data_IF_138580950703
#
_entry.id   IF_138580950703
#
_cell.length_a   1.000
_cell.length_b   1.000
_cell.length_c   1.000
_cell.angle_alpha   90.00
_cell.angle_beta   90.00
_cell.angle_gamma   90.00
#
_symmetry.space_group_name_H-M   'P 1'
#
loop_
_entity.id
_entity.type
_entity.pdbx_description
1 polymer ?
#
# COMPACT_ATOMS: atom_id res chain seq x y z
N UNK A 1 -34.09 -11.43 83.63
CA UNK A 1 -34.32 -10.86 82.08
C UNK A 1 -33.91 -12.16 80.92
N UNK A 2 -34.08 -12.54 80.59
CA UNK A 2 -33.74 -13.88 79.58
C UNK A 2 -32.29 -13.35 78.19
N UNK A 3 -31.54 -13.97 78.49
CA UNK A 3 -30.42 -13.96 77.83
C UNK A 3 -30.32 -13.96 76.67
N UNK A 4 -29.44 -12.65 75.84
CA UNK A 4 -29.36 -12.62 74.23
C UNK A 4 -28.67 -13.80 73.86
N UNK A 5 -29.26 -15.09 73.54
CA UNK A 5 -28.60 -16.26 72.53
C UNK A 5 -27.92 -15.54 71.29
N UNK A 6 -26.48 -15.23 71.21
CA UNK A 6 -26.18 -15.09 70.09
C UNK A 6 -26.86 -15.71 68.53
N UNK A 7 -27.02 -15.77 67.76
CA UNK A 7 -27.36 -16.34 66.61
C UNK A 7 -26.14 -17.09 65.89
N UNK A 8 -26.27 -18.20 66.00
CA UNK A 8 -25.61 -19.06 65.09
C UNK A 8 -26.36 -19.27 63.79
N UNK A 9 -25.72 -18.00 62.91
CA UNK A 9 -26.23 -17.70 61.25
C UNK A 9 -25.57 -18.15 60.62
N UNK A 10 -25.21 -19.10 59.75
CA UNK A 10 -25.40 -18.93 58.60
C UNK A 10 -23.63 -18.57 57.78
N UNK A 11 -23.26 -19.76 58.36
CA UNK A 11 -21.78 -20.50 57.58
C UNK A 11 -21.83 -20.78 56.10
N UNK A 12 -23.08 -20.92 56.02
CA UNK A 12 -23.44 -20.89 54.43
C UNK A 12 -23.60 -20.02 53.54
N UNK A 13 -23.83 -18.31 53.56
CA UNK A 13 -23.82 -17.44 52.95
C UNK A 13 -22.58 -17.21 52.50
N UNK A 14 -21.48 -17.70 53.21
CA UNK A 14 -20.06 -17.49 52.53
C UNK A 14 -19.51 -18.01 51.39
N UNK A 15 -20.51 -19.60 51.15
CA UNK A 15 -20.04 -20.30 49.87
C UNK A 15 -21.24 -19.69 48.61
N UNK A 16 -22.58 -19.34 48.87
CA UNK A 16 -22.43 -18.87 47.97
C UNK A 16 -22.00 -17.49 46.68
N UNK A 17 -21.06 -16.27 47.57
CA UNK A 17 -20.23 -15.43 46.88
C UNK A 17 -19.25 -15.95 46.38
N UNK A 18 -18.50 -17.50 46.93
CA UNK A 18 -17.63 -18.31 45.96
C UNK A 18 -18.02 -18.54 44.68
N UNK A 19 -19.21 -18.92 44.45
CA UNK A 19 -19.78 -19.63 43.19
C UNK A 19 -20.24 -18.39 42.42
N UNK A 20 -20.42 -17.07 42.69
CA UNK A 20 -20.30 -16.20 41.68
C UNK A 20 -19.48 -15.87 41.16
N UNK A 21 -18.35 -16.02 41.98
CA UNK A 21 -17.05 -15.31 41.18
C UNK A 21 -16.34 -16.08 40.18
N UNK A 22 -16.59 -17.35 40.40
CA UNK A 22 -16.13 -18.53 39.86
C UNK A 22 -16.91 -18.90 38.09
N UNK A 23 -17.78 -18.32 38.21
CA UNK A 23 -19.17 -18.50 37.54
C UNK A 23 -18.68 -17.46 35.89
N UNK A 24 -17.72 -16.68 36.01
CA UNK A 24 -17.37 -15.90 34.68
C UNK A 24 -16.33 -15.73 34.19
N UNK A 25 -15.23 -17.25 34.49
CA UNK A 25 -14.19 -17.27 33.50
C UNK A 25 -14.91 -18.15 31.82
N UNK A 26 -16.15 -18.23 32.04
CA UNK A 26 -16.54 -18.69 30.34
C UNK A 26 -16.86 -17.45 29.76
N UNK A 27 -16.33 -16.52 30.29
CA UNK A 27 -16.14 -15.48 28.61
C UNK A 27 -15.77 -16.38 27.59
N UNK A 28 -16.79 -16.85 26.91
CA UNK A 28 -16.35 -16.98 25.16
C UNK A 28 -14.97 -16.76 24.62
N UNK A 29 -14.20 -17.72 24.85
CA UNK A 29 -12.63 -17.86 24.20
C UNK A 29 -13.30 -17.92 22.79
N UNK A 30 -12.87 -16.42 22.07
CA UNK A 30 -13.19 -16.79 20.59
C UNK A 30 -13.61 -17.84 19.89
N UNK A 31 -14.69 -17.99 19.17
CA UNK A 31 -14.48 -19.56 18.82
C UNK A 31 -13.35 -19.92 17.70
N UNK A 32 -12.74 -21.07 18.44
CA UNK A 32 -11.52 -21.67 17.44
C UNK A 32 -12.14 -22.08 16.37
N UNK A 33 -11.53 -21.90 15.60
CA UNK A 33 -11.86 -22.38 13.78
C UNK A 33 -12.90 -22.88 13.46
N UNK A 34 -14.22 -22.01 13.21
CA UNK A 34 -15.88 -22.98 12.79
C UNK A 34 -14.78 -23.25 11.17
N UNK A 35 -14.39 -24.67 11.09
CA UNK A 35 -14.07 -25.88 10.01
C UNK A 35 -15.86 -25.44 9.28
N UNK A 36 -15.75 -24.37 8.40
CA UNK A 36 -16.51 -24.25 7.19
C UNK A 36 -16.06 -24.52 6.17
N UNK A 37 -15.37 -25.77 5.42
CA UNK A 37 -14.57 -25.60 4.19
C UNK A 37 -13.30 -24.71 3.29
N UNK A 38 -12.88 -23.82 4.62
CA UNK A 38 -11.51 -22.88 4.28
C UNK A 38 -10.83 -22.95 5.45
N UNK A 39 -9.73 -23.23 5.18
CA UNK A 39 -8.79 -22.90 6.34
C UNK A 39 -8.53 -21.76 7.50
N UNK A 40 -8.31 -21.63 8.71
CA UNK A 40 -8.27 -20.87 9.33
C UNK A 40 -8.39 -19.17 8.81
N UNK A 41 -8.88 -18.18 9.15
CA UNK A 41 -9.21 -16.77 9.31
C UNK A 41 -7.75 -16.41 9.66
N UNK A 42 -6.81 -16.02 8.15
CA UNK A 42 -5.57 -15.87 9.05
C UNK A 42 -5.79 -13.91 8.03
N UNK A 43 -5.99 -12.97 9.02
CA UNK A 43 -5.98 -11.93 8.49
C UNK A 43 -4.49 -10.83 7.86
N UNK A 44 -3.55 -11.68 8.35
CA UNK A 44 -2.72 -10.82 7.57
C UNK A 44 -2.07 -11.82 6.43
N UNK A 45 -2.59 -12.98 5.91
CA UNK A 45 -2.85 -13.77 4.70
C UNK A 45 -3.75 -12.89 3.59
N UNK A 46 -4.76 -12.86 4.94
CA UNK A 46 -5.73 -12.09 3.73
C UNK A 46 -5.66 -10.25 3.23
N UNK A 47 -4.95 -9.70 4.18
CA UNK A 47 -4.60 -8.41 3.80
C UNK A 47 -3.55 -8.66 2.49
N UNK A 48 -2.33 -9.36 2.70
CA UNK A 48 -1.63 -9.91 1.93
C UNK A 48 -2.27 -9.97 0.69
N UNK A 49 -3.28 -10.88 0.29
CA UNK A 49 -3.80 -11.32 -0.71
C UNK A 49 -4.37 -10.19 -1.76
N UNK A 50 -4.91 -9.36 -0.92
CA UNK A 50 -5.82 -8.21 -0.97
C UNK A 50 -4.66 -7.25 -1.53
N UNK A 51 -3.78 -6.59 -0.78
CA UNK A 51 -2.73 -5.89 -1.50
C UNK A 51 -1.94 -6.35 -2.53
N UNK A 52 -1.38 -7.71 -3.04
CA UNK A 52 -1.34 -8.16 -4.05
C UNK A 52 -2.25 -7.95 -5.31
N UNK A 53 -3.02 -8.12 -4.83
CA UNK A 53 -4.23 -8.31 -6.15
C UNK A 53 -4.66 -6.99 -7.17
N UNK A 54 -4.48 -5.51 -5.42
CA UNK A 54 -4.67 -4.51 -6.19
C UNK A 54 -3.66 -4.08 -6.95
N UNK A 55 -2.10 -4.32 -6.36
CA UNK A 55 -0.90 -4.31 -7.13
C UNK A 55 -0.84 -4.83 -8.92
N UNK A 56 -1.80 -5.85 -8.65
CA UNK A 56 -1.83 -6.60 -10.27
C UNK A 56 -3.14 -5.67 -11.18
N UNK A 57 -4.09 -5.48 -10.33
CA UNK A 57 -4.49 -3.84 -10.91
C UNK A 57 -4.18 -3.00 -11.38
N UNK A 58 -3.19 -2.48 -10.52
CA UNK A 58 -2.89 -1.57 -11.14
C UNK A 58 -1.51 -1.58 -12.10
N UNK A 59 -0.63 -2.89 -11.87
CA UNK A 59 -0.03 -2.96 -12.90
C UNK A 59 -0.78 -3.07 -14.78
N UNK A 60 -1.95 -3.81 -14.61
CA UNK A 60 -2.81 -3.82 -15.72
C UNK A 60 -3.44 -2.22 -16.22
N UNK A 61 -3.77 -1.69 -15.55
CA UNK A 61 -3.99 -0.38 -15.47
C UNK A 61 -2.79 0.80 -16.36
N UNK A 62 -1.42 0.08 -15.26
CA UNK A 62 -0.79 1.16 -15.76
C UNK A 62 -0.02 1.11 -17.36
N UNK A 63 -0.62 -0.31 -17.84
CA UNK A 63 -0.24 -0.30 -19.19
C UNK A 63 -1.02 0.09 -19.68
N UNK A 64 -2.47 0.03 -19.40
CA UNK A 64 -3.24 0.57 -20.38
C UNK A 64 -3.11 1.92 -20.22
N UNK A 65 -2.83 2.67 -19.59
CA UNK A 65 -2.75 4.00 -19.81
C UNK A 65 -1.63 4.83 -20.11
N UNK A 66 -0.82 3.68 -19.92
CA UNK A 66 0.55 3.77 -21.38
C UNK A 66 0.13 3.88 -22.35
N UNK A 67 -0.29 2.92 -23.02
CA UNK A 67 -0.68 2.88 -23.94
C UNK A 67 -2.00 3.89 -24.68
N UNK A 68 -2.45 3.97 -23.66
CA UNK A 68 -4.20 5.56 -24.55
C UNK A 68 -3.16 6.94 -24.45
N UNK A 69 -1.69 7.26 -23.66
CA UNK A 69 -1.01 8.26 -23.94
C UNK A 69 -0.54 8.48 -25.04
N UNK A 70 0.29 7.04 -25.19
CA UNK A 70 0.89 7.08 -26.84
C UNK A 70 0.08 7.23 -27.86
N UNK A 71 -1.40 6.39 -28.04
CA UNK A 71 -2.50 6.76 -29.55
C UNK A 71 -3.42 7.83 -29.44
N UNK A 72 -4.09 8.14 -27.65
CA UNK A 72 -5.25 8.80 -27.49
C UNK A 72 -4.82 10.40 -28.28
N UNK A 73 -5.42 11.23 -29.06
CA UNK A 73 -5.57 12.50 -29.70
C UNK A 73 -5.21 13.82 -28.60
N UNK A 74 -5.78 13.60 -27.21
CA UNK A 74 -5.20 14.18 -26.26
C UNK A 74 -3.95 13.88 -25.89
N UNK A 75 -2.73 13.25 -26.01
CA UNK A 75 -1.66 13.65 -25.42
C UNK A 75 -0.87 12.67 -26.33
N UNK A 76 -1.01 12.26 -27.54
CA UNK A 76 -0.08 11.33 -28.82
C UNK A 76 0.98 11.99 -29.42
N UNK A 77 0.60 13.33 -29.87
CA UNK A 77 1.06 14.61 -30.56
C UNK A 77 2.35 14.68 -29.22
N UNK A 78 2.23 14.97 -27.81
CA UNK A 78 3.15 15.59 -27.01
C UNK A 78 3.96 14.42 -26.84
N UNK A 79 3.52 13.19 -26.59
CA UNK A 79 4.29 11.92 -26.31
C UNK A 79 5.18 11.36 -27.35
N UNK A 80 4.73 11.65 -28.91
CA UNK A 80 5.88 11.58 -30.19
C UNK A 80 6.69 12.73 -29.87
N UNK A 81 6.12 13.68 -29.67
CA UNK A 81 7.28 14.97 -29.58
C UNK A 81 8.39 14.55 -28.42
N UNK A 82 8.25 13.73 -27.09
CA UNK A 82 9.52 13.68 -26.00
C UNK A 82 10.10 12.55 -26.63
N UNK A 83 9.47 11.62 -26.84
CA UNK A 83 9.81 10.29 -28.07
C UNK A 83 11.04 10.36 -28.68
N UNK A 84 10.68 11.76 -29.44
CA UNK A 84 11.75 12.09 -30.47
C UNK A 84 13.04 13.24 -29.86
N UNK A 85 12.76 13.51 -28.80
CA UNK A 85 13.52 14.18 -28.22
C UNK A 85 14.54 13.48 -27.10
N UNK A 86 14.16 12.29 -26.74
CA UNK A 86 14.81 11.24 -25.90
C UNK A 86 15.78 10.39 -26.79
N UNK A 87 15.36 10.24 -28.02
CA UNK A 87 16.24 9.88 -29.28
C UNK A 87 17.22 10.55 -29.38
N UNK A 88 16.93 11.64 -29.64
CA UNK A 88 18.11 12.45 -29.77
C UNK A 88 18.61 12.73 -28.23
N UNK A 89 18.62 12.47 -27.23
CA UNK A 89 19.74 12.41 -25.76
C UNK A 89 19.11 13.20 -25.34
N UNK A 90 18.06 14.21 -25.55
CA UNK A 90 17.88 15.38 -24.69
C UNK A 90 17.46 14.74 -23.36
N UNK A 91 18.63 15.41 -22.32
CA UNK A 91 18.77 15.07 -20.68
C UNK A 91 17.38 14.91 -20.29
N UNK A 92 16.47 16.06 -20.25
CA UNK A 92 15.37 16.20 -19.40
C UNK A 92 14.32 15.18 -20.21
N UNK A 93 14.17 14.53 -21.03
CA UNK A 93 13.42 12.99 -21.62
C UNK A 93 13.51 11.78 -21.54
N UNK A 94 15.22 12.05 -21.31
CA UNK A 94 16.04 10.92 -20.79
C UNK A 94 15.64 10.99 -19.62
N UNK A 95 16.31 11.98 -18.57
CA UNK A 95 16.20 11.67 -16.92
C UNK A 95 14.53 11.25 -16.56
N UNK A 96 13.40 11.83 -17.58
CA UNK A 96 12.18 11.67 -17.14
C UNK A 96 11.81 10.08 -17.28
N UNK A 97 12.54 9.35 -18.26
CA UNK A 97 12.24 8.14 -18.98
C UNK A 97 12.70 7.21 -17.53
N UNK A 98 13.84 7.44 -16.76
CA UNK A 98 14.76 6.53 -16.02
C UNK A 98 14.28 6.92 -14.33
N UNK A 99 14.42 8.09 -13.93
CA UNK A 99 14.64 8.69 -12.76
C UNK A 99 12.94 8.51 -12.03
N UNK A 100 12.25 7.18 -11.01
CA UNK A 100 11.47 7.48 -10.58
C UNK A 100 11.50 7.78 -9.50
N UNK A 101 10.42 8.40 -8.68
CA UNK A 101 10.17 8.95 -7.45
C UNK A 101 10.68 8.11 -6.52
N UNK A 102 10.80 6.76 -6.92
CA UNK A 102 10.82 5.51 -5.97
C UNK A 102 12.51 4.94 -6.11
N UNK A 103 13.34 5.34 -6.88
CA UNK A 103 14.45 4.72 -7.13
C UNK A 103 15.29 5.24 -6.16
N UNK A 104 15.24 5.86 -4.69
CA UNK A 104 15.92 6.22 -3.37
C UNK A 104 14.93 5.39 -2.18
N UNK A 105 14.14 4.68 -2.84
CA UNK A 105 13.36 4.02 -1.75
C UNK A 105 12.94 2.19 -1.83
N UNK A 106 12.90 2.45 -3.58
CA UNK A 106 12.90 0.71 -3.97
C UNK A 106 13.95 -0.54 -2.90
N UNK A 107 13.32 -1.39 -2.30
CA UNK A 107 14.46 -2.36 -1.50
C UNK A 107 15.68 -3.11 -2.55
N UNK A 108 16.28 -3.78 -2.17
CA UNK A 108 16.86 -4.40 -2.67
C UNK A 108 16.55 -5.97 -3.36
N UNK A 109 16.64 -6.15 -4.55
CA UNK A 109 15.88 -7.34 -5.02
C UNK A 109 16.62 -8.47 -4.67
N UNK A 110 17.32 -8.50 -4.62
CA UNK A 110 18.10 -10.01 -4.57
C UNK A 110 19.50 -10.12 -4.20
N UNK A 111 20.43 -10.94 -3.60
CA UNK A 111 21.11 -10.89 -3.20
C UNK A 111 21.51 -10.73 -1.33
N UNK A 112 23.17 -10.32 -1.06
CA UNK A 112 23.33 -10.43 0.40
C UNK A 112 22.52 -9.26 0.98
N UNK A 113 22.12 -7.99 0.39
CA UNK A 113 21.93 -7.08 1.02
C UNK A 113 19.97 -6.78 1.05
N UNK A 114 19.92 -7.72 0.44
CA UNK A 114 18.09 -8.22 0.38
C UNK A 114 17.72 -9.49 1.55
N UNK A 115 18.85 -10.13 1.22
CA UNK A 115 18.64 -11.48 2.12
C UNK A 115 18.99 -11.51 4.00
N UNK A 116 19.86 -10.24 4.08
CA UNK A 116 19.97 -9.60 5.56
C UNK A 116 19.26 -8.69 5.75
N UNK A 117 18.13 -7.72 5.38
CA UNK A 117 17.49 -7.49 6.24
C UNK A 117 16.79 -7.35 6.77
N UNK A 118 16.72 -7.24 8.16
CA UNK A 118 15.26 -7.52 8.84
C UNK A 118 14.33 -7.26 8.49
N UNK A 119 13.10 -8.65 8.82
CA UNK A 119 11.70 -8.14 8.07
C UNK A 119 10.86 -6.99 8.56
N UNK A 120 11.03 -6.76 9.85
CA UNK A 120 10.71 -5.24 10.52
C UNK A 120 11.16 -4.03 9.52
N UNK A 121 12.32 -3.79 9.00
CA UNK A 121 13.06 -2.99 8.08
C UNK A 121 12.49 -2.81 6.99
N UNK A 122 12.44 -4.22 6.35
CA UNK A 122 11.90 -4.64 5.16
C UNK A 122 10.76 -3.96 4.69
N UNK A 123 9.49 -4.20 5.59
CA UNK A 123 8.52 -3.75 5.97
C UNK A 123 8.37 -2.22 6.00
N UNK A 124 9.36 -1.50 6.73
CA UNK A 124 9.04 -0.20 6.36
C UNK A 124 9.75 0.50 4.98
N UNK A 125 10.75 -0.09 4.74
CA UNK A 125 11.00 0.47 2.88
C UNK A 125 10.06 0.39 2.53
N UNK A 126 9.35 -1.07 2.03
CA UNK A 126 8.13 -1.35 1.49
C UNK A 126 7.12 0.25 1.70
N UNK A 127 6.67 0.42 3.13
CA UNK A 127 5.98 1.72 2.87
C UNK A 127 6.06 2.99 2.31
N UNK A 128 7.80 3.03 2.36
CA UNK A 128 8.40 4.60 2.27
C UNK A 128 8.27 4.05 0.52
N UNK A 129 8.31 3.13 -0.06
CA UNK A 129 8.54 2.97 -1.78
C UNK A 129 6.57 3.25 -1.89
N UNK A 130 6.08 2.29 -1.70
CA UNK A 130 4.60 2.70 -2.20
C UNK A 130 4.34 3.91 -1.61
N UNK A 131 4.79 4.56 -0.59
CA UNK A 131 4.26 6.17 -0.07
C UNK A 131 4.52 6.87 -1.00
N UNK A 132 5.78 6.88 -1.67
CA UNK A 132 6.66 7.59 -2.87
C UNK A 132 5.69 8.25 -4.02
N UNK A 133 4.19 7.07 -3.88
CA UNK A 133 3.53 7.03 -5.26
C UNK A 133 2.55 8.19 -4.88
N UNK A 134 2.04 8.46 -3.52
CA UNK A 134 1.16 9.16 -3.26
C UNK A 134 1.01 10.65 -3.88
N UNK A 135 1.90 11.27 -3.82
CA UNK A 135 2.10 12.36 -4.41
C UNK A 135 2.06 12.58 -6.24
N UNK A 136 2.55 11.83 -6.49
CA UNK A 136 2.91 11.38 -8.07
C UNK A 136 1.64 11.51 -8.71
N UNK A 137 0.93 10.24 -7.95
CA UNK A 137 -0.79 9.98 -8.36
C UNK A 137 -2.16 10.83 -8.34
N UNK A 138 -1.67 11.48 -6.90
CA UNK A 138 -2.63 12.63 -6.67
C UNK A 138 -2.32 14.18 -7.26
N UNK A 139 -1.87 14.26 -7.95
CA UNK A 139 -1.31 14.99 -8.53
C UNK A 139 -1.65 15.07 -10.37
N UNK A 140 -1.38 13.88 -10.64
CA UNK A 140 -1.54 13.26 -11.85
C UNK A 140 -3.22 13.63 -12.31
N UNK A 141 -3.59 12.49 -11.14
CA UNK A 141 -5.59 12.82 -11.09
C UNK A 141 -5.91 14.33 -11.45
N UNK A 142 -5.34 15.13 -10.42
CA UNK A 142 -5.81 16.70 -9.86
C UNK A 142 -5.31 17.15 -11.44
N UNK A 143 -4.33 17.05 -11.81
CA UNK A 143 -3.87 18.01 -13.34
C UNK A 143 -4.95 17.28 -13.77
N UNK A 144 -5.05 15.87 -14.53
CA UNK A 144 -5.92 15.46 -15.86
C UNK A 144 -7.12 15.66 -15.40
N UNK A 145 -7.85 16.25 -14.37
CA UNK A 145 -9.06 16.81 -14.33
C UNK A 145 -9.25 18.01 -14.49
N UNK A 146 -7.68 19.01 -14.29
CA UNK A 146 -8.26 20.31 -15.17
C UNK A 146 -7.99 20.81 -16.13
N UNK A 147 -7.17 19.43 -17.24
CA UNK A 147 -6.28 19.53 -18.53
C UNK A 147 -8.38 19.72 -19.58
N UNK A 148 -8.27 20.73 -20.83
CA UNK A 148 -8.91 20.74 -21.87
C UNK A 148 -9.09 19.51 -22.25
N UNK A 149 -10.15 18.52 -22.39
CA UNK A 149 -11.08 17.86 -23.64
C UNK A 149 -10.02 15.91 -22.92
N UNK A 150 -9.91 16.20 -21.63
CA UNK A 150 -9.32 15.16 -20.92
C UNK A 150 -9.82 13.57 -21.47
N UNK A 151 -9.90 12.75 -21.89
CA UNK A 151 -10.54 11.75 -22.19
C UNK A 151 -10.86 11.23 -20.63
N UNK A 152 -12.09 10.98 -20.74
CA UNK A 152 -13.02 9.84 -19.43
C UNK A 152 -12.26 8.46 -19.26
N UNK A 153 -11.58 7.79 -20.36
CA UNK A 153 -10.90 6.47 -19.86
C UNK A 153 -9.63 6.49 -20.01
N UNK A 154 -8.92 7.69 -19.82
CA UNK A 154 -7.47 7.72 -19.43
C UNK A 154 -7.42 8.71 -17.55
N UNK A 155 -8.58 9.75 -17.71
CA UNK A 155 -8.96 9.77 -15.85
C UNK A 155 -9.25 9.05 -15.17
N UNK A 156 -10.49 7.83 -15.49
CA UNK A 156 -10.80 6.65 -14.78
C UNK A 156 -9.84 6.09 -13.73
N UNK A 157 -8.95 5.16 -15.42
CA UNK A 157 -7.73 4.84 -14.63
C UNK A 157 -6.75 4.94 -13.89
N UNK A 158 -6.22 6.82 -14.50
CA UNK A 158 -5.59 7.22 -13.35
C UNK A 158 -6.45 7.05 -11.92
N UNK A 159 -7.19 7.53 -11.90
CA UNK A 159 -8.29 7.49 -10.04
C UNK A 159 -7.83 6.15 -9.54
N UNK A 160 -8.00 5.01 -10.28
CA UNK A 160 -8.22 3.35 -9.71
C UNK A 160 -7.02 3.14 -9.58
N UNK A 161 -6.24 3.87 -10.08
CA UNK A 161 -4.73 3.03 -9.49
C UNK A 161 -4.07 3.90 -8.57
N UNK A 162 -4.63 5.82 -8.42
CA UNK A 162 -4.12 6.27 -7.26
C UNK A 162 -4.93 5.87 -5.90
N UNK A 163 -6.33 5.37 -6.32
CA UNK A 163 -7.23 4.69 -5.07
C UNK A 163 -6.40 3.23 -4.68
N UNK A 164 -6.17 2.55 -5.64
CA UNK A 164 -5.34 1.36 -5.14
C UNK A 164 -3.89 1.35 -4.52
N UNK A 165 -3.32 2.38 -5.15
CA UNK A 165 -1.60 2.26 -4.31
C UNK A 165 -2.14 3.39 -2.68
N UNK A 166 -3.44 3.78 -2.33
CA UNK A 166 -3.26 4.26 -1.17
C UNK A 166 -3.78 2.81 -0.68
N UNK A 167 -4.66 2.56 -0.68
CA UNK A 167 -5.39 1.15 -0.20
C UNK A 167 -4.08 0.03 0.44
N UNK A 168 -2.81 -0.23 -0.78
CA UNK A 168 -1.49 -0.83 -0.38
C UNK A 168 -0.69 0.14 0.82
N UNK A 169 -1.23 1.04 0.44
CA UNK A 169 0.30 1.90 1.90
C UNK A 169 -0.58 1.55 3.01
N UNK A 170 -2.09 1.78 2.98
CA UNK A 170 -3.09 1.45 4.31
C UNK A 170 -2.87 0.11 4.58
N UNK A 171 -3.03 -1.09 3.85
CA UNK A 171 -2.89 -2.51 4.38
C UNK A 171 -1.09 -2.42 4.91
N UNK A 172 0.03 -2.20 4.10
CA UNK A 172 0.86 -2.25 4.65
C UNK A 172 1.16 -1.55 5.93
N UNK A 173 0.85 -0.63 6.64
CA UNK A 173 0.47 -0.09 7.91
C UNK A 173 -0.10 -0.53 9.15
N UNK A 174 -1.36 -1.28 8.46
CA UNK A 174 -1.88 -1.81 9.08
C UNK A 174 -1.31 -3.16 9.56
N UNK A 175 -0.29 -3.71 8.41
CA UNK A 175 0.59 -5.25 8.39
C UNK A 175 1.60 -4.72 9.79
N UNK A 176 2.05 -3.61 9.01
CA UNK A 176 3.37 -3.12 10.68
C UNK A 176 3.01 -2.98 11.84
N UNK A 177 1.88 -2.52 12.15
CA UNK A 177 0.81 -2.30 13.35
C UNK A 177 0.69 -3.51 14.26
N UNK A 178 0.68 -4.78 13.29
CA UNK A 178 -0.28 -5.70 13.33
C UNK A 178 1.34 -7.05 14.24
N UNK A 179 2.04 -6.93 13.04
CA UNK A 179 3.29 -7.42 13.23
C UNK A 179 4.73 -7.23 14.40
N UNK A 180 4.56 -5.95 14.07
CA UNK A 180 5.38 -5.40 15.34
C UNK A 180 4.44 -3.66 16.26
N UNK A 181 3.68 -4.22 17.36
CA UNK A 181 2.85 -3.29 17.87
C UNK A 181 4.25 -2.00 18.31
N UNK A 182 4.65 -2.59 18.78
CA UNK A 182 6.31 -1.38 19.01
C UNK A 182 6.88 -0.27 18.33
N UNK A 183 6.33 -0.97 17.23
CA UNK A 183 7.40 0.35 16.12
C UNK A 183 7.08 1.63 15.96
N UNK A 184 8.15 2.35 16.04
CA UNK A 184 7.62 3.54 15.61
C UNK A 184 8.04 3.87 13.77
N UNK A 185 7.38 4.22 13.72
CA UNK A 185 7.45 4.48 11.92
C UNK A 185 7.70 5.82 11.86
N UNK A 186 8.54 6.64 11.18
CA UNK A 186 8.60 7.90 10.55
C UNK A 186 8.71 7.85 9.07
N UNK A 187 7.69 8.01 8.17
CA UNK A 187 7.33 8.18 6.88
C UNK A 187 8.51 9.11 6.45
N UNK A 188 8.95 8.86 5.43
CA UNK A 188 10.11 9.64 4.51
C UNK A 188 9.44 10.61 3.49
N UNK A 189 9.45 11.75 3.53
CA UNK A 189 8.82 12.77 2.98
C UNK A 189 9.62 12.77 1.78
N UNK A 190 9.59 11.93 0.24
CA UNK A 190 10.26 11.95 -0.81
C UNK A 190 9.88 12.83 -1.59
N UNK A 191 11.15 14.00 -2.07
CA UNK A 191 10.99 14.87 -3.48
C UNK A 191 10.67 13.67 -4.29
N UNK A 192 9.53 14.47 -4.99
CA UNK A 192 9.72 13.94 -6.96
C UNK A 192 10.08 14.92 -7.42
N UNK A 193 10.85 14.61 -8.20
CA UNK A 193 11.36 16.05 -9.17
C UNK A 193 10.19 16.67 -10.24
N UNK A 194 9.57 15.94 -10.49
CA UNK A 194 8.37 16.44 -11.71
C UNK A 194 7.17 17.11 -10.81
N UNK A 195 7.16 17.56 -9.52
CA UNK A 195 6.06 17.84 -8.78
C UNK A 195 5.78 19.42 -9.33
N UNK A 196 7.23 20.08 -9.95
CA UNK A 196 6.71 21.33 -10.41
C UNK A 196 6.54 21.54 -11.83
N UNK A 197 7.03 20.51 -12.40
CA UNK A 197 6.41 20.23 -14.03
C UNK A 197 5.06 20.00 -14.54
N UNK A 198 4.32 19.12 -13.32
CA UNK A 198 3.20 18.54 -13.69
C UNK A 198 1.75 19.69 -13.27
N UNK A 199 2.58 20.65 -12.48
CA UNK A 199 1.64 21.68 -11.95
C UNK A 199 1.71 23.39 -12.74
N UNK A 200 2.86 22.68 -13.77
CA UNK A 200 2.78 24.19 -14.95
C UNK A 200 1.83 24.68 -15.37
N UNK A 201 1.85 25.71 -15.42
CA UNK A 201 0.99 26.09 -16.96
C UNK A 201 1.23 25.62 -18.49
N UNK A 202 2.48 25.68 -18.57
CA UNK A 202 3.11 24.52 -19.64
C UNK A 202 2.74 23.51 -20.23
N UNK A 203 2.06 23.47 -21.25
CA UNK A 203 1.56 22.24 -21.62
C UNK A 203 2.80 21.17 -21.86
N UNK A 204 3.99 21.33 -22.58
CA UNK A 204 5.09 20.32 -22.45
C UNK A 204 5.67 19.63 -21.44
N UNK A 205 5.49 21.08 -19.76
CA UNK A 205 5.79 20.40 -18.89
C UNK A 205 5.44 19.48 -18.13
N UNK A 206 3.81 19.60 -18.31
CA UNK A 206 3.00 18.84 -17.84
C UNK A 206 2.78 17.61 -18.70
N UNK A 207 3.19 17.38 -19.42
CA UNK A 207 3.26 16.54 -20.64
C UNK A 207 4.68 15.76 -19.87
N UNK A 208 5.25 16.36 -19.76
CA UNK A 208 6.97 15.77 -19.38
C UNK A 208 6.91 14.62 -17.55
N UNK A 209 5.96 15.52 -17.15
CA UNK A 209 5.50 14.90 -15.67
C UNK A 209 4.93 13.80 -15.70
N UNK A 210 3.81 13.44 -16.93
CA UNK A 210 2.82 12.27 -17.19
C UNK A 210 3.67 11.16 -17.91
N UNK A 211 4.80 11.68 -18.81
CA UNK A 211 5.39 10.76 -19.12
C UNK A 211 6.83 9.98 -18.38
N UNK A 212 6.94 10.67 -17.13
CA UNK A 212 7.46 10.28 -16.12
C UNK A 212 7.03 9.18 -15.52
N UNK A 213 5.41 9.58 -14.97
CA UNK A 213 4.67 8.79 -14.04
C UNK A 213 4.95 7.48 -15.05
N UNK A 214 3.99 7.74 -16.17
CA UNK A 214 3.69 6.49 -17.19
C UNK A 214 4.38 5.07 -17.58
N UNK A 215 5.78 6.06 -17.34
CA UNK A 215 6.87 5.05 -17.47
C UNK A 215 7.16 4.49 -16.15
N UNK A 216 7.74 4.48 -15.21
CA UNK A 216 7.50 4.87 -13.55
C UNK A 216 6.74 3.63 -13.43
N UNK A 217 5.27 3.80 -13.26
CA UNK A 217 4.31 3.03 -13.02
C UNK A 217 4.59 2.05 -12.91
N UNK A 218 4.69 1.54 -14.26
CA UNK A 218 4.68 0.23 -15.12
C UNK A 218 6.16 -0.83 -14.30
N UNK A 219 6.93 -0.01 -14.29
CA UNK A 219 8.17 -0.81 -13.77
C UNK A 219 8.20 -0.91 -11.95
N UNK A 220 7.89 0.34 -11.19
CA UNK A 220 7.80 0.09 -9.97
C UNK A 220 6.31 -0.48 -9.25
N UNK A 221 5.26 -0.99 -10.10
CA UNK A 221 4.15 -1.83 -9.61
C UNK A 221 4.94 -3.46 -9.61
N UNK A 222 5.40 -3.74 -10.80
CA UNK A 222 6.09 -5.20 -10.87
C UNK A 222 6.83 -5.33 -9.55
N UNK A 223 7.61 -4.54 -8.70
CA UNK A 223 8.67 -4.56 -7.57
C UNK A 223 7.42 -4.53 -6.59
N UNK A 224 6.72 -3.47 -6.82
CA UNK A 224 6.12 -3.49 -5.33
C UNK A 224 5.63 -5.29 -5.02
N UNK A 225 5.15 -5.65 -6.90
CA UNK A 225 3.95 -6.81 -6.22
C UNK A 225 5.14 -7.59 -5.66
N UNK A 226 6.30 -8.21 -6.39
CA UNK A 226 7.31 -9.06 -5.89
C UNK A 226 7.72 -8.68 -4.20
N UNK A 227 7.87 -7.75 -4.10
CA UNK A 227 7.98 -7.12 -2.44
C UNK A 227 6.66 -7.87 -1.76
N UNK A 228 5.95 -7.61 -2.28
CA UNK A 228 4.61 -7.99 -1.20
C UNK A 228 4.45 -9.35 -1.41
N UNK A 229 5.38 -10.24 -2.32
CA UNK A 229 5.40 -11.55 -1.88
C UNK A 229 6.23 -12.14 -0.95
N UNK A 230 7.12 -11.31 -0.92
CA UNK A 230 8.25 -11.60 -0.32
C UNK A 230 8.11 -11.68 1.12
N UNK A 231 7.30 -10.22 1.43
CA UNK A 231 7.31 -10.15 2.72
C UNK A 231 6.16 -10.87 3.26
N UNK A 232 4.86 -10.80 2.59
CA UNK A 232 3.93 -12.27 3.05
C UNK A 232 4.51 -13.52 3.06
N UNK A 233 5.82 -14.29 2.46
CA UNK A 233 6.25 -14.96 2.61
C UNK A 233 7.23 -15.34 4.15
N UNK A 234 7.99 -13.96 4.39
CA UNK A 234 8.66 -14.13 5.68
C UNK A 234 7.88 -13.54 6.79
N UNK A 235 6.83 -13.16 6.96
CA UNK A 235 5.92 -12.50 7.44
C UNK A 235 5.03 -14.02 7.90
N UNK A 236 4.33 -14.90 7.27
CA UNK A 236 3.23 -15.86 7.43
C UNK A 236 3.95 -17.20 6.83
N UNK A 237 4.61 -17.52 6.18
CA UNK A 237 5.20 -18.29 5.48
C UNK A 237 4.42 -19.06 4.41
N UNK A 238 3.66 -17.93 4.01
CA UNK A 238 2.55 -18.35 2.58
C UNK A 238 3.21 -18.22 1.41
N UNK A 239 2.78 -18.73 0.19
CA UNK A 239 3.48 -18.04 -0.75
C UNK A 239 4.66 -18.27 -1.25
N UNK A 240 5.75 -18.22 -0.57
CA UNK A 240 6.84 -18.85 -1.17
C UNK A 240 7.17 -19.74 -2.21
#
# INVERSE_FOLDING_TARGET
MLPLSQPRFSGALLMLVISNLLLWEKTASVPACHLEEGGCWDPLVNTFNSAIQRAEVIQNLAEQIHEEFYHNPFSSAQFVTLVARMYRHDQAVYRARYHCPSNSTNPPLHGPEHENIKTKKYLKMMINFVGSWISPLFHLVLELRGMQNVPEVILSKAKDIEENNREILEDLRWILTKVYPTAKMKEKIISWDYLSSIKSNEKSEKFLAIFNISHCLRVDIFYTKFHLRALMCRITGKEC
#
